data_IF_737755699501
#
_entry.id   IF_737755699501
#
_cell.length_a   1.000
_cell.length_b   1.000
_cell.length_c   1.000
_cell.angle_alpha   90.00
_cell.angle_beta   90.00
_cell.angle_gamma   90.00
#
_symmetry.space_group_name_H-M   'P 1'
#
loop_
_entity.id
_entity.type
_entity.pdbx_description
1 polymer ?
#
# COMPACT_ATOMS: atom_id res chain seq x y z
N UNK A 1 16.11 6.66 -51.77
CA UNK A 1 16.00 5.59 -51.53
C UNK A 1 15.78 6.10 -49.70
N UNK A 2 14.53 6.11 -49.53
CA UNK A 2 14.18 6.04 -47.98
C UNK A 2 14.35 4.69 -47.04
N UNK A 3 15.43 4.68 -46.17
CA UNK A 3 15.67 3.44 -45.45
C UNK A 3 14.10 3.88 -44.31
N UNK A 4 13.68 2.73 -44.81
CA UNK A 4 12.22 2.52 -43.13
C UNK A 4 13.49 2.19 -41.91
N UNK A 5 13.47 2.78 -41.25
CA UNK A 5 13.96 1.94 -39.98
C UNK A 5 13.02 1.50 -39.22
N UNK A 6 12.72 -0.07 -39.13
CA UNK A 6 11.90 -0.78 -38.53
C UNK A 6 12.07 -0.75 -37.19
N UNK A 7 11.73 0.19 -36.31
CA UNK A 7 11.71 -0.06 -35.01
C UNK A 7 11.33 -1.52 -34.34
N UNK A 8 12.51 -1.88 -33.95
CA UNK A 8 12.59 -3.59 -33.34
C UNK A 8 11.59 -3.36 -32.12
N UNK A 9 10.31 -3.64 -31.96
CA UNK A 9 9.47 -3.78 -31.12
C UNK A 9 9.96 -5.05 -30.53
N UNK A 10 10.46 -5.00 -29.00
CA UNK A 10 11.21 -5.88 -28.26
C UNK A 10 9.90 -6.59 -27.95
N UNK A 11 9.61 -8.43 -27.86
CA UNK A 11 8.45 -8.65 -27.02
C UNK A 11 8.52 -8.31 -25.03
N UNK A 12 7.66 -7.94 -25.21
CA UNK A 12 6.63 -7.43 -24.11
C UNK A 12 6.57 -8.75 -22.66
N UNK A 13 7.23 -8.08 -21.85
CA UNK A 13 6.60 -9.19 -20.54
C UNK A 13 5.17 -9.93 -20.14
N UNK A 14 4.88 -10.82 -19.72
CA UNK A 14 3.65 -11.68 -19.72
C UNK A 14 3.35 -11.92 -18.47
N UNK A 15 2.47 -11.79 -17.96
CA UNK A 15 1.92 -12.31 -16.40
C UNK A 15 1.66 -13.82 -16.83
N UNK A 16 2.48 -14.96 -15.66
CA UNK A 16 1.81 -16.24 -16.03
C UNK A 16 0.72 -16.36 -15.99
N UNK A 17 -0.17 -16.91 -17.13
CA UNK A 17 -1.15 -17.25 -17.33
C UNK A 17 -2.57 -16.10 -18.03
N UNK A 18 -1.43 -15.19 -18.37
CA UNK A 18 -2.10 -13.94 -18.84
C UNK A 18 -2.90 -12.84 -18.14
N UNK A 19 -3.24 -12.07 -18.56
CA UNK A 19 -4.04 -10.67 -18.38
C UNK A 19 -5.35 -11.51 -17.02
N UNK A 20 -5.92 -11.98 -17.32
CA UNK A 20 -6.77 -12.94 -16.62
C UNK A 20 -6.57 -13.41 -15.05
N UNK A 21 -5.48 -14.42 -15.30
CA UNK A 21 -4.55 -14.70 -14.07
C UNK A 21 -4.02 -13.72 -13.48
N UNK A 22 -3.45 -12.41 -14.34
CA UNK A 22 -2.81 -11.08 -13.57
C UNK A 22 -3.95 -10.09 -12.47
N UNK A 23 -5.46 -10.46 -13.52
CA UNK A 23 -6.76 -9.75 -12.66
C UNK A 23 -7.02 -10.25 -11.13
N UNK A 24 -7.26 -11.59 -11.29
CA UNK A 24 -7.24 -12.73 -10.05
C UNK A 24 -6.27 -12.34 -9.27
N UNK A 25 -5.02 -12.00 -9.80
CA UNK A 25 -4.14 -12.04 -8.38
C UNK A 25 -4.38 -11.18 -7.58
N UNK A 26 -4.13 -10.29 -8.48
CA UNK A 26 -4.34 -8.60 -8.05
C UNK A 26 -5.73 -8.30 -7.00
N UNK A 27 -6.76 -8.89 -6.87
CA UNK A 27 -8.34 -9.15 -6.57
C UNK A 27 -7.76 -10.07 -5.35
N UNK A 28 -6.95 -11.14 -5.58
CA UNK A 28 -6.94 -12.13 -3.92
C UNK A 28 -5.37 -11.43 -3.43
N UNK A 29 -4.99 -10.72 -3.92
CA UNK A 29 -3.77 -9.90 -2.85
C UNK A 29 -4.18 -8.69 -2.48
N UNK A 30 -4.73 -8.34 -2.77
CA UNK A 30 -5.61 -6.69 -2.59
C UNK A 30 -5.83 -6.85 -1.31
N UNK A 31 -5.08 -6.36 -0.20
CA UNK A 31 -6.11 -5.64 1.48
C UNK A 31 -6.02 -4.29 1.47
N UNK A 32 -7.72 -4.57 1.49
CA UNK A 32 -8.36 -2.22 1.15
C UNK A 32 -7.47 -1.84 2.38
N UNK A 33 -7.06 -0.90 2.43
CA UNK A 33 -6.65 -0.12 3.06
C UNK A 33 -7.62 0.49 3.95
N UNK A 34 -7.14 0.83 5.70
CA UNK A 34 -8.73 1.27 6.17
C UNK A 34 -9.28 2.34 6.25
N UNK A 35 -8.18 3.33 5.87
CA UNK A 35 -9.07 4.75 5.50
C UNK A 35 -9.79 4.83 4.16
N UNK A 36 -9.10 4.56 3.03
CA UNK A 36 -9.71 4.23 1.98
C UNK A 36 -11.34 3.33 2.07
N UNK A 37 -11.11 2.51 2.55
CA UNK A 37 -12.37 1.64 3.28
C UNK A 37 -13.41 1.89 3.56
N UNK A 38 -12.94 2.56 4.65
CA UNK A 38 -14.03 3.47 5.90
C UNK A 38 -14.59 4.74 5.41
N UNK A 39 -14.02 5.56 4.15
CA UNK A 39 -14.39 6.53 3.12
C UNK A 39 -15.19 6.20 2.07
N UNK A 40 -15.13 5.47 1.71
CA UNK A 40 -15.36 5.14 0.53
C UNK A 40 -15.19 5.18 -0.71
N UNK A 41 -13.67 5.27 -0.39
CA UNK A 41 -12.44 5.73 -2.12
C UNK A 41 -12.36 4.05 -2.81
N UNK A 42 -13.00 4.51 -3.99
CA UNK A 42 -12.45 4.07 -4.87
C UNK A 42 -11.85 4.97 -6.20
N UNK A 43 -10.57 4.22 -6.95
CA UNK A 43 -9.82 4.27 -7.49
C UNK A 43 -8.95 3.66 -8.56
N UNK A 44 -8.50 3.86 -9.92
CA UNK A 44 -7.47 3.41 -10.33
C UNK A 44 -6.27 4.10 -9.92
N UNK A 45 -5.90 3.04 -9.48
CA UNK A 45 -3.88 3.76 -9.58
C UNK A 45 -3.00 3.29 -10.37
N UNK A 46 -2.45 3.93 -11.22
CA UNK A 46 -1.29 3.37 -12.50
C UNK A 46 0.30 3.24 -11.44
N UNK A 47 0.61 2.10 -11.44
CA UNK A 47 2.04 1.61 -11.26
C UNK A 47 2.69 1.47 -12.16
N UNK A 48 3.80 2.42 -12.64
CA UNK A 48 5.17 2.29 -13.13
C UNK A 48 6.08 1.33 -12.46
N UNK A 49 6.41 0.31 -12.97
CA UNK A 49 7.67 -0.57 -12.90
C UNK A 49 8.59 -1.37 -13.78
N UNK A 50 9.75 -1.86 -13.39
CA UNK A 50 10.27 -2.82 -13.79
C UNK A 50 10.80 -4.19 -13.73
N UNK A 51 11.01 -5.02 -14.31
CA UNK A 51 11.07 -6.23 -14.06
C UNK A 51 13.08 -6.26 -14.79
N UNK A 52 13.49 -7.15 -13.18
CA UNK A 52 14.47 -8.13 -13.93
C UNK A 52 14.78 -9.64 -15.09
N UNK A 53 15.50 -9.96 -15.73
CA UNK A 53 15.76 -10.98 -16.17
C UNK A 53 14.84 -12.39 -15.77
N UNK A 54 14.64 -12.18 -14.60
CA UNK A 54 13.71 -13.54 -13.61
C UNK A 54 12.55 -12.93 -13.01
N UNK A 55 12.27 -11.48 -13.94
CA UNK A 55 10.77 -11.81 -13.57
C UNK A 55 10.53 -10.89 -11.90
N UNK A 56 11.10 -10.46 -11.62
CA UNK A 56 11.27 -10.10 -10.08
C UNK A 56 11.01 -8.41 -10.17
N UNK A 57 9.96 -7.77 -9.52
CA UNK A 57 10.24 -6.08 -10.03
C UNK A 57 11.06 -6.02 -9.12
N UNK A 58 12.13 -4.75 -9.92
CA UNK A 58 12.92 -3.99 -9.48
C UNK A 58 12.74 -2.50 -9.15
N UNK A 59 11.99 -2.06 -9.42
CA UNK A 59 11.28 -0.56 -9.50
C UNK A 59 9.82 -0.70 -9.06
N UNK A 60 8.98 0.17 -8.22
CA UNK A 60 7.75 0.31 -8.59
C UNK A 60 7.17 1.81 -7.97
N UNK A 61 6.78 2.78 -9.20
CA UNK A 61 6.28 4.45 -8.47
C UNK A 61 5.21 4.28 -9.13
N UNK A 62 4.35 4.96 -8.07
CA UNK A 62 2.83 5.39 -8.69
C UNK A 62 3.45 6.65 -9.65
N UNK A 63 2.86 6.41 -10.44
CA UNK A 63 2.60 7.80 -11.85
C UNK A 63 1.54 8.33 -11.84
N UNK A 64 0.36 7.55 -11.35
CA UNK A 64 -0.73 8.21 -11.01
C UNK A 64 -1.57 8.12 -9.80
N UNK A 65 -2.01 8.59 -9.12
CA UNK A 65 -1.95 8.15 -7.69
C UNK A 65 -3.30 9.36 -7.06
N UNK A 66 -3.25 9.06 -5.86
CA UNK A 66 -4.81 9.78 -4.96
C UNK A 66 -3.39 10.50 -3.85
N UNK A 67 -2.03 9.66 -3.86
CA UNK A 67 -1.62 10.82 -2.56
C UNK A 67 -1.90 10.02 -1.29
N UNK A 68 -3.10 8.96 -1.35
CA UNK A 68 -2.83 8.49 -0.13
C UNK A 68 -2.60 6.87 0.18
N UNK A 69 -3.23 5.77 1.20
CA UNK A 69 -3.31 4.56 1.19
C UNK A 69 -3.73 3.31 0.16
N UNK A 70 -4.00 4.11 -0.66
CA UNK A 70 -4.29 3.29 -1.98
C UNK A 70 -2.83 3.14 -2.63
N UNK A 71 -2.44 4.41 -2.54
CA UNK A 71 -0.79 4.35 -3.57
C UNK A 71 -0.22 3.50 -3.20
N UNK A 72 0.30 2.80 -1.79
CA UNK A 72 1.06 2.39 -1.09
C UNK A 72 0.23 0.64 -1.05
N UNK A 73 -0.77 0.36 -1.15
CA UNK A 73 -1.26 -0.95 -1.84
C UNK A 73 -0.80 -0.97 -2.70
N UNK A 74 -1.61 -0.09 -3.91
CA UNK A 74 -1.17 -0.54 -5.26
C UNK A 74 0.42 -0.83 -5.52
N UNK A 75 1.50 -0.79 -4.91
CA UNK A 75 3.23 -0.69 -4.85
C UNK A 75 2.91 -2.06 -4.34
N UNK A 76 2.80 -2.50 -3.31
CA UNK A 76 3.01 -3.44 -2.09
C UNK A 76 2.04 -4.52 -3.42
N UNK A 77 0.85 -4.52 -4.11
CA UNK A 77 0.23 -5.58 -4.87
C UNK A 77 1.33 -5.50 -6.08
N UNK A 78 1.78 -4.92 -6.84
CA UNK A 78 2.61 -5.10 -7.91
C UNK A 78 3.95 -5.55 -7.45
N UNK A 79 4.67 -4.95 -6.14
CA UNK A 79 5.73 -5.72 -5.68
C UNK A 79 5.37 -7.21 -5.47
N UNK A 80 4.34 -7.66 -5.10
CA UNK A 80 3.93 -9.33 -4.71
C UNK A 80 3.93 -10.00 -6.18
N UNK A 81 4.22 -9.29 -7.55
CA UNK A 81 3.48 -10.25 -8.98
C UNK A 81 5.32 -10.57 -9.16
N UNK A 82 6.34 -10.27 -8.25
CA UNK A 82 7.57 -10.65 -8.49
C UNK A 82 7.57 -12.14 -8.57
N UNK A 83 8.61 -12.89 -9.57
CA UNK A 83 8.80 -14.07 -10.09
C UNK A 83 7.14 -14.80 -10.83
N UNK A 84 6.26 -13.77 -11.01
CA UNK A 84 4.71 -13.97 -11.60
C UNK A 84 4.51 -13.38 -13.43
N UNK A 85 6.24 -13.56 -13.77
CA UNK A 85 6.48 -12.87 -15.45
C UNK A 85 7.33 -13.92 -15.78
N UNK A 86 6.42 -14.15 -17.27
CA UNK A 86 7.05 -14.77 -18.40
C UNK A 86 8.11 -13.83 -18.93
N UNK A 87 9.25 -13.70 -19.20
CA UNK A 87 10.11 -12.67 -19.59
C UNK A 87 11.03 -13.27 -21.01
N UNK A 88 10.39 -12.85 -22.31
CA UNK A 88 11.24 -12.44 -23.72
C UNK A 88 12.69 -12.67 -23.50
N UNK A 89 12.90 -13.57 -24.22
CA UNK A 89 14.83 -13.44 -24.22
C UNK A 89 15.39 -12.37 -24.69
N UNK A 90 14.79 -11.56 -25.63
CA UNK A 90 15.38 -10.05 -26.28
C UNK A 90 14.67 -9.07 -25.02
N UNK A 91 13.85 -9.39 -24.00
CA UNK A 91 13.29 -8.22 -23.26
C UNK A 91 14.73 -7.40 -22.62
N UNK A 92 14.14 -6.37 -22.49
CA UNK A 92 15.45 -5.20 -22.04
C UNK A 92 14.33 -4.48 -20.28
N UNK A 93 15.69 -4.73 -19.70
CA UNK A 93 15.47 -4.02 -18.52
C UNK A 93 14.64 -3.05 -18.31
N UNK A 94 15.67 -1.97 -18.87
CA UNK A 94 14.70 -0.40 -18.70
C UNK A 94 13.52 -0.20 -19.43
N UNK A 95 12.95 -1.49 -19.91
CA UNK A 95 11.43 -1.11 -20.07
C UNK A 95 10.11 -0.84 -19.06
N UNK A 96 9.78 0.41 -18.97
CA UNK A 96 8.72 0.87 -17.94
C UNK A 96 7.95 0.46 -18.59
N UNK A 97 7.13 -0.86 -17.87
CA UNK A 97 5.61 -1.23 -17.57
C UNK A 97 4.51 -0.59 -16.48
N UNK A 98 3.73 -0.36 -17.09
CA UNK A 98 2.04 0.39 -16.18
C UNK A 98 1.06 -0.04 -16.40
N UNK A 99 0.52 -0.80 -15.17
CA UNK A 99 -0.40 -1.37 -14.49
C UNK A 99 -1.44 -0.72 -13.81
N UNK A 100 -2.86 0.19 -14.88
CA UNK A 100 -3.87 0.15 -13.87
C UNK A 100 -3.93 -0.96 -12.56
N UNK A 101 -4.51 -0.49 -11.24
CA UNK A 101 -5.02 -1.18 -9.90
C UNK A 101 -6.23 -0.64 -9.85
N UNK A 102 -7.27 -1.50 -9.99
CA UNK A 102 -8.39 -1.27 -9.73
C UNK A 102 -9.01 -1.08 -8.12
N UNK A 103 -9.18 0.06 -7.30
CA UNK A 103 -9.76 -0.82 -6.18
C UNK A 103 -11.68 0.28 -6.28
N UNK A 104 -11.95 -0.72 -5.56
CA UNK A 104 -13.66 -0.98 -5.85
C UNK A 104 -13.89 -1.50 -4.12
N UNK A 105 -14.73 -0.67 -3.51
CA UNK A 105 -15.31 -1.14 -1.92
C UNK A 105 -15.89 -1.71 -2.38
N UNK A 106 -16.75 -2.65 -1.04
CA UNK A 106 -17.54 -3.50 -1.45
C UNK A 106 -18.91 -2.46 -0.99
N UNK A 107 -19.46 -2.77 -2.33
CA UNK A 107 -21.31 -1.82 -2.26
C UNK A 107 -21.50 -1.83 -1.47
N UNK A 108 -22.06 -3.11 -0.88
CA UNK A 108 -22.80 -3.53 0.44
C UNK A 108 -23.15 -2.25 1.70
N UNK A 109 -21.77 -1.66 2.05
CA UNK A 109 -21.21 -1.03 2.76
C UNK A 109 -21.25 0.32 2.07
N UNK A 110 -21.22 0.61 1.07
CA UNK A 110 -20.40 1.95 0.47
C UNK A 110 -21.77 2.59 -0.35
N UNK A 111 -22.94 1.75 -0.38
CA UNK A 111 -23.90 2.61 -0.96
C UNK A 111 -23.91 4.13 -1.47
N UNK A 112 -24.88 5.09 -1.00
CA UNK A 112 -25.05 6.29 -1.37
C UNK A 112 -23.58 7.89 -1.39
N UNK A 113 -22.48 6.65 -0.34
CA UNK A 113 -21.50 7.35 0.01
C UNK A 113 -20.43 7.67 -1.11
N UNK A 114 -20.04 6.75 -1.79
CA UNK A 114 -19.49 6.74 -3.33
C UNK A 114 -20.06 7.86 -4.35
N UNK A 115 -19.87 9.11 -3.56
CA UNK A 115 -20.17 9.80 -4.48
C UNK A 115 -18.61 10.56 -4.84
N UNK A 116 -17.83 11.45 -5.57
CA UNK A 116 -17.18 12.30 -6.02
C UNK A 116 -16.53 13.45 -5.04
N UNK A 117 -17.69 14.17 -4.93
CA UNK A 117 -17.57 15.04 -3.69
C UNK A 117 -16.95 14.75 -2.19
N UNK A 118 -17.39 13.46 -1.49
CA UNK A 118 -17.21 13.05 -0.57
C UNK A 118 -15.66 12.48 -0.51
N UNK A 119 -15.45 11.36 -1.36
CA UNK A 119 -14.30 10.98 -1.51
C UNK A 119 -13.40 12.23 -1.49
N UNK A 120 -13.24 13.24 -2.67
CA UNK A 120 -12.27 13.87 -2.20
C UNK A 120 -12.14 15.27 -1.28
N UNK A 121 -13.49 15.28 -0.27
CA UNK A 121 -13.14 15.67 1.51
C UNK A 121 -12.52 14.66 1.91
N UNK A 122 -12.60 13.36 2.08
CA UNK A 122 -12.28 12.69 2.46
C UNK A 122 -10.21 12.41 2.13
N UNK A 123 -9.93 12.16 0.87
CA UNK A 123 -8.44 12.64 0.17
C UNK A 123 -8.37 14.21 0.75
N UNK A 124 -9.20 15.26 1.00
CA UNK A 124 -7.95 16.05 1.75
C UNK A 124 -7.71 15.90 2.80
N UNK A 125 -8.81 15.66 3.74
CA UNK A 125 -8.72 15.21 5.16
C UNK A 125 -7.57 14.38 5.25
N UNK A 126 -7.17 13.31 4.40
CA UNK A 126 -6.29 12.68 4.88
C UNK A 126 -4.98 12.85 4.94
N UNK A 127 -4.99 13.80 3.75
CA UNK A 127 -3.61 14.63 3.25
C UNK A 127 -3.49 15.77 4.51
N UNK A 128 -4.22 16.31 4.88
CA UNK A 128 -4.26 17.57 6.25
C UNK A 128 -4.25 16.96 7.64
N UNK A 129 -4.20 15.46 7.78
CA UNK A 129 -3.62 15.10 8.84
C UNK A 129 -2.31 14.73 8.71
N UNK A 130 -1.60 14.59 8.01
CA UNK A 130 -0.50 13.62 7.74
C UNK A 130 0.86 14.64 8.82
N UNK A 131 0.55 15.36 8.94
CA UNK A 131 1.62 16.13 9.80
C UNK A 131 1.21 15.70 11.30
N UNK A 132 0.31 15.68 11.61
CA UNK A 132 -0.38 15.21 12.92
C UNK A 132 -0.54 14.00 13.20
N UNK A 133 -0.20 12.97 12.18
CA UNK A 133 0.33 11.68 12.38
C UNK A 133 1.41 11.54 12.28
N UNK A 134 2.26 12.40 11.98
CA UNK A 134 4.03 12.03 11.90
C UNK A 134 4.08 12.27 13.23
N UNK A 135 3.42 13.69 13.43
CA UNK A 135 4.07 14.21 15.42
C UNK A 135 3.67 13.09 16.13
N UNK A 136 2.31 12.18 15.95
CA UNK A 136 2.26 11.09 17.11
C UNK A 136 3.64 10.17 16.69
N UNK A 137 3.28 9.76 15.40
CA UNK A 137 4.26 8.16 15.00
C UNK A 137 5.75 8.45 15.67
N UNK A 138 6.30 9.70 15.18
CA UNK A 138 7.99 9.89 15.96
C UNK A 138 7.56 10.34 17.42
N UNK A 139 6.77 10.49 18.04
CA UNK A 139 6.59 10.36 19.53
C UNK A 139 6.78 9.34 19.91
N UNK A 140 6.12 8.25 19.96
CA UNK A 140 6.33 6.58 20.05
C UNK A 140 7.57 6.26 20.06
N UNK A 141 8.06 6.18 18.36
CA UNK A 141 8.87 6.01 17.64
C UNK A 141 10.23 6.28 18.29
N UNK A 142 10.38 7.76 19.28
CA UNK A 142 11.55 7.86 20.23
C UNK A 142 11.10 7.24 21.90
N UNK A 143 9.80 7.21 22.20
CA UNK A 143 9.27 6.75 22.93
C UNK A 143 9.77 5.49 23.69
N UNK A 144 9.28 4.14 22.36
CA UNK A 144 9.84 2.94 22.75
C UNK A 144 11.74 2.99 22.21
N UNK A 145 12.49 3.86 21.94
CA UNK A 145 14.03 3.70 21.85
C UNK A 145 14.52 4.50 23.20
N UNK A 146 13.38 4.73 23.97
CA UNK A 146 13.76 5.79 25.61
C UNK A 146 14.52 7.08 25.45
N UNK A 147 13.80 7.75 24.48
CA UNK A 147 14.81 9.02 23.78
C UNK A 147 13.50 10.34 24.15
N UNK A 148 12.63 9.98 24.23
CA UNK A 148 10.98 10.51 24.11
C UNK A 148 11.31 11.54 25.19
N UNK A 149 10.47 13.36 25.18
CA UNK A 149 10.63 14.36 26.10
C UNK A 149 8.63 13.57 26.51
N UNK A 150 9.06 12.92 27.48
CA UNK A 150 7.98 12.17 28.27
C UNK A 150 6.90 13.57 28.67
N UNK A 151 7.14 14.98 28.82
CA UNK A 151 6.33 16.29 29.09
C UNK A 151 5.38 16.10 28.18
N UNK A 152 5.81 15.99 26.53
CA UNK A 152 4.50 16.19 25.73
C UNK A 152 3.56 14.77 25.23
N UNK A 153 3.56 13.89 26.38
CA UNK A 153 2.72 12.82 26.32
C UNK A 153 1.40 13.33 26.08
N UNK A 154 0.97 14.02 27.31
CA UNK A 154 -0.28 14.73 27.21
C UNK A 154 -1.02 15.40 25.84
N UNK A 155 -0.33 15.93 25.27
CA UNK A 155 -0.64 16.55 24.06
C UNK A 155 -0.83 15.07 22.52
N UNK A 156 0.04 14.85 22.92
CA UNK A 156 0.52 13.45 21.80
C UNK A 156 -0.66 12.33 22.00
N UNK A 157 -1.51 12.36 23.22
CA UNK A 157 -2.93 11.70 23.33
C UNK A 157 -4.09 12.54 23.23
N UNK A 158 -3.77 13.67 23.30
CA UNK A 158 -5.16 14.29 22.46
C UNK A 158 -5.10 14.85 20.84
N UNK A 159 -3.74 14.58 20.35
CA UNK A 159 -4.07 14.29 19.25
C UNK A 159 -4.51 12.85 18.50
N UNK A 160 -3.46 11.66 19.32
CA UNK A 160 -4.38 10.52 19.09
C UNK A 160 -5.75 10.33 19.38
N UNK A 161 -6.56 11.14 19.67
CA UNK A 161 -8.35 11.10 20.03
C UNK A 161 -8.24 11.61 18.81
N UNK A 162 -7.83 13.02 18.58
CA UNK A 162 -8.43 13.71 17.14
C UNK A 162 -7.93 12.88 15.84
N UNK A 163 -7.13 12.10 16.04
CA UNK A 163 -7.04 11.46 14.53
C UNK A 163 -7.83 9.84 14.23
N UNK A 164 -8.18 9.90 15.60
CA UNK A 164 -9.13 8.42 15.72
C UNK A 164 -8.05 7.25 15.93
N UNK A 165 -7.50 7.72 16.55
CA UNK A 165 -6.03 6.07 16.77
C UNK A 165 -6.30 5.50 18.12
N UNK A 166 -7.61 5.00 18.12
CA UNK A 166 -8.62 4.16 19.21
C UNK A 166 -8.60 2.31 18.85
N UNK A 167 -8.85 2.01 19.73
CA UNK A 167 -9.17 0.24 19.73
C UNK A 167 -9.74 -0.21 18.32
N UNK A 168 -10.65 0.43 18.06
CA UNK A 168 -11.28 0.08 16.75
C UNK A 168 -10.15 -0.20 15.44
N UNK A 169 -9.88 1.18 15.75
CA UNK A 169 -8.95 1.48 14.37
C UNK A 169 -7.32 0.34 14.52
N UNK A 170 -7.04 -0.29 15.26
CA UNK A 170 -5.95 -0.55 15.87
C UNK A 170 -6.22 -2.37 15.48
N UNK A 171 -7.84 -2.70 16.21
CA UNK A 171 -8.36 -3.74 15.80
C UNK A 171 -8.47 -3.94 14.10
N UNK A 172 -9.00 -3.12 13.57
CA UNK A 172 -9.04 -3.27 12.31
C UNK A 172 -7.64 -3.14 11.09
N UNK A 173 -6.86 -2.86 11.97
CA UNK A 173 -5.38 -2.77 11.26
C UNK A 173 -4.15 -4.11 11.33
N UNK A 174 -4.91 -4.57 12.73
CA UNK A 174 -4.31 -5.83 13.07
C UNK A 174 -4.79 -7.15 12.29
N UNK A 175 -6.25 -6.47 11.51
CA UNK A 175 -6.65 -7.54 10.98
C UNK A 175 -5.97 -7.58 9.37
N UNK A 176 -5.82 -6.06 8.68
CA UNK A 176 -4.94 -6.19 7.56
C UNK A 176 -4.17 -6.75 7.31
N UNK A 177 -2.88 -6.85 8.56
CA UNK A 177 -1.55 -7.08 8.93
C UNK A 177 -1.62 -8.64 8.64
N UNK A 178 -2.47 -9.12 9.52
CA UNK A 178 -2.86 -10.59 9.66
C UNK A 178 -3.27 -11.47 8.35
N UNK A 179 -4.13 -10.34 7.57
CA UNK A 179 -4.40 -10.64 6.13
C UNK A 179 -3.00 -11.07 5.17
N UNK A 180 -2.42 -9.96 5.03
CA UNK A 180 -1.23 -9.56 4.60
C UNK A 180 0.24 -10.57 5.04
N UNK A 181 0.00 -11.36 5.85
CA UNK A 181 0.60 -12.10 6.26
C UNK A 181 0.73 -13.84 6.29
N UNK A 182 -0.73 -14.00 5.78
CA UNK A 182 -1.66 -15.15 5.45
C UNK A 182 -1.47 -14.75 4.19
N UNK A 183 -1.46 -14.23 2.87
CA UNK A 183 -0.60 -14.27 1.82
C UNK A 183 0.84 -14.74 1.88
N UNK A 184 1.04 -14.43 2.27
CA UNK A 184 2.78 -14.92 2.52
C UNK A 184 3.50 -13.24 2.79
N UNK A 185 2.66 -12.49 2.06
CA UNK A 185 3.36 -10.93 2.56
C UNK A 185 3.92 -10.29 3.94
N UNK A 186 5.12 -10.87 4.66
CA UNK A 186 5.59 -10.47 5.40
C UNK A 186 6.20 -9.30 5.94
N UNK A 187 6.24 -8.71 4.90
CA UNK A 187 7.00 -7.36 4.82
C UNK A 187 6.14 -6.08 5.10
N UNK A 188 4.73 -6.63 4.42
CA UNK A 188 3.78 -5.49 4.44
C UNK A 188 3.08 -6.28 5.48
N UNK A 189 2.78 -6.97 6.18
CA UNK A 189 2.46 -7.53 7.58
C UNK A 189 2.86 -6.72 9.16
N UNK A 190 4.49 -6.56 8.35
CA UNK A 190 5.26 -5.77 9.21
C UNK A 190 5.16 -4.24 9.57
N UNK A 191 5.02 -4.06 8.59
CA UNK A 191 4.88 -2.35 7.88
C UNK A 191 3.51 -2.05 8.88
N UNK A 192 2.63 -2.79 8.58
CA UNK A 192 1.05 -2.42 9.59
C UNK A 192 1.71 -2.67 10.98
N UNK A 193 1.55 -3.80 11.63
CA UNK A 193 2.10 -3.72 13.30
C UNK A 193 2.88 -2.92 13.74
N UNK A 194 4.08 -2.22 12.78
CA UNK A 194 4.95 -1.19 12.96
C UNK A 194 4.52 0.12 12.93
N UNK A 195 3.70 0.22 12.33
CA UNK A 195 2.43 1.45 12.30
C UNK A 195 1.76 1.36 13.42
N UNK A 196 1.12 0.23 13.95
CA UNK A 196 0.02 0.16 15.15
C UNK A 196 0.99 0.21 16.24
N UNK A 197 2.17 -0.47 16.34
CA UNK A 197 3.52 -0.11 17.89
C UNK A 197 3.68 1.65 17.72
N UNK A 198 3.63 2.39 16.56
CA UNK A 198 4.10 3.41 16.25
C UNK A 198 3.11 4.63 16.44
N UNK A 199 1.69 4.56 16.09
CA UNK A 199 0.57 5.22 16.78
C UNK A 199 0.17 4.65 18.08
N UNK A 200 1.58 4.21 19.41
CA UNK A 200 1.52 3.83 20.90
C UNK A 200 0.15 2.62 20.96
N UNK A 201 0.22 1.70 20.29
CA UNK A 201 -0.22 0.20 20.80
C UNK A 201 0.99 -0.43 20.94
N UNK A 202 0.62 -1.51 22.03
CA UNK A 202 1.24 -2.38 22.00
C UNK A 202 0.87 -3.80 21.45
N UNK A 203 -0.65 -4.08 20.80
CA UNK A 203 -1.21 -5.00 20.69
C UNK A 203 -0.41 -5.73 19.61
N UNK A 204 0.85 -5.12 18.61
CA UNK A 204 1.62 -5.89 17.37
C UNK A 204 2.68 -6.32 17.95
N UNK A 205 3.00 -5.77 19.05
CA UNK A 205 4.32 -6.29 19.61
C UNK A 205 4.74 -7.74 19.56
N UNK A 206 3.75 -8.37 19.60
CA UNK A 206 4.17 -9.94 19.70
C UNK A 206 4.40 -10.49 18.62
N UNK A 207 3.47 -9.94 17.19
CA UNK A 207 3.99 -10.39 16.26
C UNK A 207 4.99 -9.76 15.39
N UNK A 208 5.01 -8.53 16.30
CA UNK A 208 6.60 -7.75 15.54
C UNK A 208 7.65 -8.59 16.10
N UNK A 209 7.46 -8.90 17.21
CA UNK A 209 9.23 -10.04 17.81
C UNK A 209 9.62 -10.89 16.92
N UNK A 210 7.99 -12.00 16.57
CA UNK A 210 7.95 -13.09 16.09
C UNK A 210 8.17 -13.07 14.52
N UNK A 211 8.11 -12.13 13.65
CA UNK A 211 7.50 -12.02 12.71
C UNK A 211 8.62 -11.07 11.86
N UNK A 212 9.20 -9.97 11.99
CA UNK A 212 9.69 -8.75 11.48
C UNK A 212 11.17 -9.40 12.54
N UNK A 213 12.05 -9.31 11.54
CA UNK A 213 13.69 -9.30 11.75
C UNK A 213 13.67 -7.89 12.34
N UNK A 214 15.06 -8.23 13.17
CA UNK A 214 15.47 -7.09 14.28
C UNK A 214 15.96 -6.62 13.01
#
# INVERSE_FOLDING_TARGET
>A
MMATTASMAFAQPAFKGGQNALMDFLRTKIVYPEYSSKNCISATIDVAFRLDNNGKVTTASVQRGLGIDLDDEALRVIKLTSGHWTIPADYNENTNLVQPIRFDPSQTNCGTLNNAANMQAAIDDYKNRQELENAVTNYYINKYKGTADTSKEPAILALKKQLGFDDELIGDLLKQANQKLKQDDKEGACTDWTFIRNIGSDKADSFIKKYCGQ
#
